data_IF_383056543818
#
_entry.id   IF_383056543818
#
_cell.length_a   1.000
_cell.length_b   1.000
_cell.length_c   1.000
_cell.angle_alpha   90.00
_cell.angle_beta   90.00
_cell.angle_gamma   90.00
#
_symmetry.space_group_name_H-M   'P 1'
#
loop_
_entity.id
_entity.type
_entity.pdbx_description
1 polymer ?
#
# COMPACT_ATOMS: atom_id res chain seq x y z
N UNK A 1 -2.83 -10.75 -26.27
CA UNK A 1 -1.97 -11.03 -27.36
C UNK A 1 -0.08 -11.46 -26.57
N UNK A 2 1.02 -11.64 -27.68
CA UNK A 2 2.25 -11.64 -27.05
C UNK A 2 2.69 -10.04 -26.64
N UNK A 3 2.77 -9.99 -25.83
CA UNK A 3 3.50 -8.84 -24.77
C UNK A 3 4.75 -8.44 -25.34
N UNK A 4 5.82 -9.27 -25.56
CA UNK A 4 6.62 -9.37 -26.30
C UNK A 4 7.09 -9.04 -27.47
N UNK A 5 6.03 -8.79 -28.49
CA UNK A 5 5.90 -8.46 -30.09
C UNK A 5 4.89 -7.22 -29.89
N UNK A 6 4.22 -6.99 -29.06
CA UNK A 6 3.73 -5.17 -29.04
C UNK A 6 4.43 -4.40 -28.38
N UNK A 7 5.09 -4.66 -27.11
CA UNK A 7 6.21 -3.83 -26.75
C UNK A 7 7.58 -3.53 -27.88
N UNK A 8 7.97 -4.51 -28.55
CA UNK A 8 9.02 -4.41 -30.16
C UNK A 8 8.12 -3.97 -30.93
N UNK A 9 7.21 -3.79 -31.17
CA UNK A 9 6.14 -3.06 -31.85
C UNK A 9 5.82 -1.62 -31.57
N UNK A 10 5.79 -1.53 -30.50
CA UNK A 10 5.56 -0.11 -29.89
C UNK A 10 6.94 0.65 -30.19
N UNK A 11 8.09 -0.01 -29.25
CA UNK A 11 9.30 0.23 -29.46
C UNK A 11 9.75 1.47 -30.93
N UNK A 12 9.38 0.18 -32.10
CA UNK A 12 9.74 0.63 -33.38
C UNK A 12 9.14 2.11 -33.67
N UNK A 13 8.06 2.74 -33.45
CA UNK A 13 7.37 3.49 -33.34
C UNK A 13 6.90 4.55 -32.31
N UNK A 14 8.01 4.66 -31.43
CA UNK A 14 7.74 5.42 -30.38
C UNK A 14 7.66 6.76 -30.75
N UNK A 15 8.71 7.55 -31.85
CA UNK A 15 8.77 8.63 -31.82
C UNK A 15 7.23 9.39 -32.64
N UNK A 16 6.34 8.47 -33.26
CA UNK A 16 5.10 9.05 -34.21
C UNK A 16 3.59 8.16 -33.41
N UNK A 17 3.90 7.65 -32.26
CA UNK A 17 2.66 7.28 -31.40
C UNK A 17 2.21 8.71 -30.44
N UNK A 18 0.64 9.28 -30.57
CA UNK A 18 0.83 10.17 -29.50
C UNK A 18 0.33 9.62 -28.06
N UNK A 19 0.24 10.50 -27.44
CA UNK A 19 0.12 9.96 -25.34
C UNK A 19 -1.51 9.45 -25.54
N UNK A 20 -2.32 9.65 -26.93
CA UNK A 20 -3.40 8.73 -26.69
C UNK A 20 -3.41 7.61 -27.58
N UNK A 21 -2.72 7.49 -27.84
CA UNK A 21 -2.17 5.74 -28.66
C UNK A 21 -1.69 4.56 -27.82
N UNK A 22 -0.41 5.42 -27.07
CA UNK A 22 -0.04 4.90 -25.50
C UNK A 22 -0.95 4.69 -24.28
N UNK A 23 -1.48 5.26 -24.20
CA UNK A 23 -2.84 5.26 -22.91
C UNK A 23 -4.19 4.24 -23.39
N UNK A 24 -4.41 4.11 -24.85
CA UNK A 24 -5.37 3.10 -25.23
C UNK A 24 -4.45 2.06 -25.19
N UNK A 25 -3.39 1.96 -25.37
CA UNK A 25 -2.23 0.34 -25.22
C UNK A 25 -2.20 -0.47 -23.64
N UNK A 26 -2.32 0.93 -22.53
CA UNK A 26 -1.74 0.13 -21.64
C UNK A 26 -3.78 -0.10 -21.05
N UNK A 27 -4.65 0.79 -22.08
CA UNK A 27 -6.04 -0.30 -21.63
C UNK A 27 -6.72 -0.95 -22.26
N UNK A 28 -5.90 -1.15 -23.22
CA UNK A 28 -6.57 -2.69 -23.80
C UNK A 28 -5.42 -3.82 -22.76
N UNK A 29 -4.20 -3.69 -22.35
CA UNK A 29 -3.17 -4.46 -21.58
C UNK A 29 -3.98 -4.40 -19.78
N UNK A 30 -5.03 -3.33 -19.60
CA UNK A 30 -5.46 -3.73 -18.17
C UNK A 30 -6.87 -4.55 -18.29
N UNK A 31 -7.72 -4.64 -19.58
CA UNK A 31 -8.60 -5.72 -19.90
C UNK A 31 -7.66 -7.04 -19.97
N UNK A 32 -6.84 -7.35 -20.67
CA UNK A 32 -6.42 -8.61 -21.15
C UNK A 32 -5.67 -9.30 -19.71
N UNK A 33 -5.04 -8.12 -19.16
CA UNK A 33 -4.63 -8.56 -17.02
C UNK A 33 -5.86 -9.35 -16.66
N UNK A 34 -7.08 -8.22 -17.12
CA UNK A 34 -7.92 -8.65 -15.90
C UNK A 34 -8.47 -10.80 -16.47
N UNK A 35 -8.92 -10.55 -17.81
CA UNK A 35 -9.02 -12.02 -18.52
C UNK A 35 -8.49 -12.59 -17.85
N UNK A 36 -7.09 -12.75 -17.87
CA UNK A 36 -5.89 -13.69 -17.92
C UNK A 36 -6.15 -14.34 -15.80
N UNK A 37 -6.00 -13.07 -15.68
CA UNK A 37 -6.47 -13.51 -13.65
C UNK A 37 -7.77 -14.19 -13.58
N UNK A 38 -8.85 -13.68 -14.21
CA UNK A 38 -10.07 -14.32 -14.01
C UNK A 38 -10.02 -15.78 -14.72
N UNK A 39 -10.02 -16.04 -16.00
CA UNK A 39 -9.31 -17.29 -16.60
C UNK A 39 -8.71 -18.39 -15.60
N UNK A 40 -7.72 -17.43 -14.82
CA UNK A 40 -7.12 -18.23 -13.33
C UNK A 40 -7.46 -18.21 -12.44
N UNK A 41 -9.38 -18.25 -11.78
CA UNK A 41 -9.83 -17.88 -11.00
C UNK A 41 -9.79 -17.28 -10.19
N UNK A 42 -9.32 -15.84 -10.21
CA UNK A 42 -9.01 -14.86 -9.57
C UNK A 42 -10.51 -14.14 -9.74
N UNK A 43 -11.42 -13.78 -8.50
CA UNK A 43 -12.00 -12.91 -7.96
C UNK A 43 -12.20 -11.77 -8.34
N UNK A 44 -12.18 -10.32 -9.64
CA UNK A 44 -11.93 -9.20 -8.80
C UNK A 44 -13.27 -8.54 -8.92
N UNK A 45 -13.09 -7.39 -7.96
CA UNK A 45 -14.41 -6.57 -7.70
C UNK A 45 -14.47 -6.48 -6.53
N UNK A 46 -15.71 -5.63 -5.93
CA UNK A 46 -16.45 -5.54 -4.76
C UNK A 46 -16.79 -6.69 -4.02
N UNK A 47 -16.48 -6.62 -2.49
CA UNK A 47 -17.11 -7.84 -2.02
C UNK A 47 -18.10 -8.00 -1.47
N UNK A 48 -19.40 -8.62 -1.62
CA UNK A 48 -20.18 -8.73 -1.20
C UNK A 48 -20.73 -8.73 0.54
N UNK A 49 -20.13 -7.60 0.93
CA UNK A 49 -20.41 -7.46 2.42
C UNK A 49 -21.01 -5.56 2.42
N UNK A 50 -22.06 -5.45 3.15
CA UNK A 50 -22.47 -3.92 3.15
C UNK A 50 -21.54 -2.87 4.91
N UNK A 51 -21.25 -4.30 5.85
CA UNK A 51 -20.61 -4.22 6.75
C UNK A 51 -18.87 -4.23 6.45
N UNK A 52 -18.50 -3.42 7.47
CA UNK A 52 -17.02 -3.78 7.38
C UNK A 52 -16.31 -5.06 7.81
N UNK A 53 -15.56 -5.84 6.52
CA UNK A 53 -15.30 -7.17 6.51
C UNK A 53 -14.22 -6.95 6.73
N UNK A 54 -12.98 -6.81 8.08
CA UNK A 54 -11.83 -6.96 8.67
C UNK A 54 -10.72 -7.86 7.32
N UNK A 55 -11.43 -9.01 6.83
CA UNK A 55 -10.65 -9.96 5.88
C UNK A 55 -10.33 -9.73 4.93
N UNK A 56 -11.66 -9.05 4.00
CA UNK A 56 -12.04 -8.85 3.05
C UNK A 56 -11.47 -7.07 2.46
N UNK A 57 -11.51 -6.10 3.51
CA UNK A 57 -11.73 -5.16 3.16
C UNK A 57 -10.79 -4.14 4.17
N UNK A 58 -10.06 -3.09 3.96
CA UNK A 58 -9.29 -2.37 4.45
C UNK A 58 -9.77 -0.88 4.40
N UNK A 59 -10.08 -0.49 5.70
CA UNK A 59 -10.34 1.10 6.05
C UNK A 59 -9.36 1.86 5.32
N UNK A 60 -9.76 2.69 4.54
CA UNK A 60 -8.95 4.01 4.26
C UNK A 60 -8.90 5.19 4.67
N UNK A 61 -10.36 5.19 5.23
CA UNK A 61 -10.79 6.65 5.55
C UNK A 61 -12.16 6.27 6.33
N UNK A 62 -12.75 7.12 7.22
CA UNK A 62 -13.58 7.26 8.29
C UNK A 62 -14.60 8.53 8.15
N UNK A 63 -15.61 8.60 7.74
CA UNK A 63 -16.59 9.40 7.05
C UNK A 63 -17.97 9.78 8.36
N UNK A 64 -17.96 10.52 9.25
CA UNK A 64 -18.39 11.37 10.25
C UNK A 64 -19.38 11.12 9.98
N UNK A 65 -20.67 10.66 11.17
CA UNK A 65 -22.07 10.51 10.62
C UNK A 65 -23.07 10.40 12.02
N UNK A 66 -23.78 11.40 12.24
CA UNK A 66 -25.08 11.20 13.02
C UNK A 66 -26.24 10.24 12.92
N UNK A 67 -25.74 9.41 11.91
CA UNK A 67 -26.93 8.23 11.98
C UNK A 67 -26.71 7.00 12.22
N UNK A 68 -26.59 6.45 13.64
CA UNK A 68 -26.57 5.19 14.41
C UNK A 68 -26.35 4.16 13.50
N UNK A 69 -27.33 4.00 12.73
CA UNK A 69 -27.57 2.61 11.67
C UNK A 69 -26.75 2.70 10.43
N UNK A 70 -25.92 3.73 10.30
CA UNK A 70 -24.71 3.90 9.20
C UNK A 70 -23.45 3.60 9.72
N UNK A 71 -23.18 3.53 11.10
CA UNK A 71 -21.81 3.17 11.80
C UNK A 71 -21.52 1.65 11.44
N UNK A 72 -19.75 1.40 11.19
CA UNK A 72 -19.18 0.49 10.93
C UNK A 72 -19.40 -0.09 9.26
N UNK A 73 -20.96 0.35 8.77
CA UNK A 73 -20.83 0.32 7.01
C UNK A 73 -19.97 0.45 6.86
N UNK A 74 -20.14 0.49 5.12
CA UNK A 74 -19.27 0.68 4.02
C UNK A 74 -20.11 2.16 3.40
N UNK A 75 -19.30 3.64 3.43
CA UNK A 75 -19.93 4.81 2.90
C UNK A 75 -19.45 4.83 1.12
N UNK A 76 -18.28 4.42 1.04
CA UNK A 76 -17.41 4.31 -0.31
C UNK A 76 -16.53 3.30 -0.31
N UNK A 77 -16.20 2.88 -2.10
CA UNK A 77 -15.37 1.77 -2.40
C UNK A 77 -14.65 2.24 -3.14
N UNK A 78 -13.19 2.64 -2.26
CA UNK A 78 -12.19 3.39 -3.17
C UNK A 78 -11.31 2.43 -4.38
N UNK A 79 -11.41 0.86 -3.90
CA UNK A 79 -10.14 -0.26 -4.96
C UNK A 79 -11.13 -1.43 -4.51
N UNK A 80 -11.07 -2.27 -5.97
CA UNK A 80 -11.38 -3.65 -6.07
C UNK A 80 -10.30 -4.31 -4.89
N UNK A 81 -11.26 -5.43 -4.47
CA UNK A 81 -10.45 -6.91 -4.30
C UNK A 81 -10.38 -7.50 -4.77
N UNK A 82 -9.32 -8.70 -4.62
CA UNK A 82 -8.91 -9.45 -5.47
C UNK A 82 -8.31 -10.82 -4.31
N UNK A 83 -9.87 -12.21 -4.80
CA UNK A 83 -9.03 -13.67 -4.29
C UNK A 83 -9.23 -14.56 -4.99
N UNK A 84 -8.54 -15.45 -4.67
CA UNK A 84 -8.45 -16.47 -5.70
C UNK A 84 -9.11 -17.61 -4.47
N UNK A 85 -10.25 -18.44 -4.69
CA UNK A 85 -11.13 -18.76 -3.68
C UNK A 85 -11.07 -18.37 -2.82
N UNK A 86 -10.70 -19.22 -1.76
CA UNK A 86 -10.41 -18.47 0.00
C UNK A 86 -9.73 -17.73 0.71
N UNK A 87 -8.81 -17.45 -0.55
CA UNK A 87 -7.78 -16.34 0.13
C UNK A 87 -7.57 -15.12 -0.87
N UNK A 88 -7.78 -14.26 0.35
CA UNK A 88 -7.82 -12.74 -0.26
C UNK A 88 -6.18 -12.65 -0.59
N UNK A 89 -6.25 -12.08 -1.91
CA UNK A 89 -4.80 -11.61 -2.90
C UNK A 89 -4.54 -9.85 -2.30
N UNK A 90 -5.41 -9.21 -2.15
CA UNK A 90 -5.72 -7.70 -2.52
C UNK A 90 -6.84 -7.49 -1.21
N UNK A 91 -6.95 -7.12 -0.48
CA UNK A 91 -8.45 -6.49 -0.15
C UNK A 91 -8.86 -4.58 -0.68
N UNK A 92 -10.16 -5.31 -0.62
CA UNK A 92 -10.78 -3.97 -1.20
C UNK A 92 -10.62 -3.05 -0.32
N UNK A 93 -10.22 -1.74 -0.41
CA UNK A 93 -10.28 -0.52 -0.07
C UNK A 93 -11.28 0.61 -0.21
N UNK A 94 -11.86 0.78 1.31
CA UNK A 94 -13.21 1.16 1.61
C UNK A 94 -13.13 2.56 2.65
N UNK A 95 -13.96 3.25 2.22
CA UNK A 95 -14.48 4.08 3.79
C UNK A 95 -15.20 3.71 4.38
N UNK A 96 -15.17 4.13 5.43
CA UNK A 96 -16.59 3.26 6.74
C UNK A 96 -17.15 4.85 7.42
N UNK A 97 -18.01 4.61 7.68
CA UNK A 97 -19.19 5.37 8.35
C UNK A 97 -18.79 4.97 9.77
N UNK A 98 -18.53 6.52 10.97
CA UNK A 98 -18.24 5.79 12.00
C UNK A 98 -19.11 7.25 12.82
N UNK A 99 -20.35 6.70 13.72
CA UNK A 99 -21.04 7.81 14.52
C UNK A 99 -20.52 8.51 15.36
N UNK A 100 -20.36 9.77 15.17
CA UNK A 100 -20.20 10.57 16.34
C UNK A 100 -21.38 11.40 16.83
N UNK A 101 -21.76 11.18 18.21
CA UNK A 101 -22.84 12.02 18.85
C UNK A 101 -21.80 13.48 19.16
N UNK A 102 -22.47 14.51 18.24
CA UNK A 102 -22.36 15.56 17.88
C UNK A 102 -21.28 15.47 17.66
N UNK A 103 -21.48 16.43 15.40
CA UNK A 103 -20.41 16.83 14.79
C UNK A 103 -20.30 18.38 15.11
N UNK A 104 -19.35 18.50 16.49
CA UNK A 104 -18.51 19.61 16.65
C UNK A 104 -17.63 19.78 15.65
N UNK A 105 -17.41 20.78 15.07
CA UNK A 105 -16.18 21.16 13.63
C UNK A 105 -15.05 21.20 14.19
N UNK A 106 -13.85 19.70 14.39
CA UNK A 106 -12.87 20.12 14.32
C UNK A 106 -11.77 20.86 13.32
N UNK A 107 -11.74 22.18 13.33
CA UNK A 107 -10.24 22.69 12.34
C UNK A 107 -8.79 22.46 13.16
N UNK A 108 -7.91 21.98 12.14
CA UNK A 108 -6.63 21.64 12.38
C UNK A 108 -5.98 22.63 13.92
N UNK A 109 -5.25 22.32 14.75
CA UNK A 109 -5.01 22.98 15.96
C UNK A 109 -3.55 23.20 15.31
N UNK A 110 -2.99 24.86 15.93
CA UNK A 110 -2.10 25.00 15.72
C UNK A 110 -1.29 25.81 16.97
N UNK A 111 -0.16 25.16 17.31
CA UNK A 111 0.58 25.75 18.13
C UNK A 111 0.48 25.58 20.24
N UNK A 112 1.00 24.93 20.70
CA UNK A 112 0.69 25.21 22.57
C UNK A 112 1.80 26.52 22.55
N UNK A 113 1.55 27.56 23.60
CA UNK A 113 2.09 28.16 23.89
C UNK A 113 2.89 27.74 25.09
N UNK A 114 3.91 27.90 25.44
CA UNK A 114 4.52 27.64 26.64
C UNK A 114 4.36 28.80 27.78
N UNK A 115 4.59 28.84 28.96
CA UNK A 115 5.01 29.96 29.61
C UNK A 115 6.35 30.04 30.22
N UNK A 116 6.14 31.69 29.75
CA UNK A 116 7.73 32.20 30.55
C UNK A 116 7.88 32.20 31.99
N UNK A 117 8.86 32.22 32.79
CA UNK A 117 9.62 33.41 33.19
C UNK A 117 11.42 33.42 33.16
N UNK A 118 11.65 34.43 32.66
CA UNK A 118 13.51 34.32 33.55
C UNK A 118 13.41 36.27 32.87
N UNK A 119 13.72 37.14 34.15
CA UNK A 119 14.17 38.17 34.22
C UNK A 119 16.00 38.10 33.75
N UNK A 120 16.04 39.27 33.20
CA UNK A 120 17.81 39.41 32.48
C UNK A 120 19.14 39.07 33.38
N UNK A 121 19.99 38.73 32.69
CA UNK A 121 21.45 39.57 33.11
C UNK A 121 21.98 39.34 31.59
N UNK A 122 23.16 40.25 31.33
CA UNK A 122 23.96 40.56 30.59
C UNK A 122 25.39 40.75 30.67
N UNK A 123 26.33 40.64 29.97
CA UNK A 123 27.16 39.75 29.34
C UNK A 123 28.81 39.76 29.75
N UNK A 124 29.72 38.41 29.19
CA UNK A 124 31.02 38.75 28.49
C UNK A 124 31.21 37.20 27.94
N UNK A 125 31.18 37.48 26.98
CA UNK A 125 32.94 36.57 26.34
C UNK A 125 34.20 36.16 26.60
N UNK A 126 34.49 35.43 26.03
CA UNK A 126 35.25 35.09 25.32
C UNK A 126 35.69 33.97 24.18
N UNK A 127 36.71 33.65 23.31
CA UNK A 127 36.70 32.75 22.61
C UNK A 127 38.69 32.12 22.49
N UNK A 128 39.59 31.66 22.06
CA UNK A 128 38.61 29.99 21.12
C UNK A 128 39.71 29.04 21.05
N UNK A 129 39.69 28.21 19.82
CA UNK A 129 40.73 26.88 19.96
C UNK A 129 40.18 25.63 20.54
N UNK A 130 40.50 24.79 20.53
CA UNK A 130 40.96 24.30 19.19
C UNK A 130 40.14 22.13 18.76
N UNK A 131 40.09 21.25 18.10
CA UNK A 131 41.22 21.10 16.70
C UNK A 131 40.35 20.18 15.55
N UNK A 132 41.07 19.61 15.33
CA UNK A 132 40.21 18.80 14.44
C UNK A 132 41.11 17.01 14.33
N UNK A 133 41.22 16.30 13.58
CA UNK A 133 40.32 15.30 13.29
C UNK A 133 40.68 13.50 13.35
N UNK A 134 40.31 12.73 12.73
CA UNK A 134 40.08 11.31 12.34
C UNK A 134 38.82 10.72 12.17
N UNK A 135 39.68 9.34 11.26
CA UNK A 135 38.13 8.39 10.68
C UNK A 135 38.62 6.86 11.31
N UNK A 136 38.19 6.32 9.85
CA UNK A 136 37.22 5.21 10.34
C UNK A 136 36.93 3.69 10.04
N UNK A 137 36.57 2.90 10.53
CA UNK A 137 36.47 1.70 10.29
C UNK A 137 34.65 0.61 10.41
N UNK A 138 35.01 -0.10 8.64
CA UNK A 138 34.06 -1.15 8.25
C UNK A 138 34.58 -2.73 8.26
N UNK A 139 33.55 -3.13 8.68
CA UNK A 139 33.26 -4.30 8.55
C UNK A 139 31.90 -4.80 8.65
N UNK A 140 31.03 -5.75 7.20
CA UNK A 140 30.74 -6.83 6.03
C UNK A 140 31.49 -8.06 7.36
N UNK A 141 30.20 -8.73 7.33
CA UNK A 141 30.19 -9.74 7.12
C UNK A 141 28.18 -10.95 6.88
N UNK A 142 28.77 -11.63 5.87
CA UNK A 142 27.86 -12.40 5.50
C UNK A 142 26.90 -13.70 5.84
N UNK A 143 25.74 -14.04 6.17
CA UNK A 143 25.59 -15.40 6.52
C UNK A 143 24.50 -16.25 5.43
N UNK A 144 24.44 -17.53 5.52
CA UNK A 144 24.98 -18.04 4.33
C UNK A 144 23.80 -19.57 4.38
N UNK A 145 23.12 -19.72 2.84
CA UNK A 145 22.53 -20.74 2.47
C UNK A 145 22.85 -21.73 3.54
N UNK A 146 21.85 -22.80 4.18
CA UNK A 146 21.46 -24.14 4.33
C UNK A 146 20.55 -25.22 3.44
N UNK A 147 21.24 -25.99 3.19
CA UNK A 147 20.25 -27.06 2.50
C UNK A 147 20.27 -28.32 3.06
N UNK A 148 19.48 -28.74 2.96
CA UNK A 148 19.11 -30.40 3.68
C UNK A 148 17.76 -30.85 2.83
N UNK A 149 17.88 -31.70 2.33
CA UNK A 149 18.29 -32.73 1.65
C UNK A 149 17.64 -34.06 2.23
N UNK A 150 16.50 -34.64 1.56
CA UNK A 150 16.41 -35.70 1.00
C UNK A 150 15.56 -36.85 2.41
N UNK A 151 14.49 -37.25 1.97
CA UNK A 151 13.65 -38.83 2.65
C UNK A 151 12.82 -39.44 1.09
N UNK A 152 13.37 -40.14 0.52
CA UNK A 152 12.31 -41.55 0.36
C UNK A 152 12.24 -42.42 1.17
N UNK A 153 11.70 -43.51 1.29
CA UNK A 153 11.21 -44.22 0.14
C UNK A 153 9.61 -44.60 0.57
N UNK A 154 8.49 -45.65 -0.22
CA UNK A 154 7.52 -45.97 -0.04
C UNK A 154 7.07 -46.65 -0.80
N UNK A 155 7.16 -47.77 -1.15
CA UNK A 155 6.17 -48.84 -1.98
C UNK A 155 5.37 -49.49 -1.40
N UNK A 156 3.92 -49.59 -2.16
CA UNK A 156 2.80 -50.44 -2.06
C UNK A 156 2.19 -50.80 -3.58
N UNK A 157 2.95 -51.99 -3.94
CA UNK A 157 1.87 -53.01 -4.55
C UNK A 157 1.34 -53.41 -4.15
N UNK A 158 -0.40 -53.47 -4.92
CA UNK A 158 -1.49 -54.76 -4.52
C UNK A 158 -3.09 -54.28 -5.04
N UNK A 159 -3.42 -54.98 -5.89
CA UNK A 159 -3.26 -56.42 -6.79
C UNK A 159 -4.75 -56.50 -7.59
#
# INVERSE_FOLDING_TARGET
>A
EDFFKLCAGMEKKIDTMSAKDVLASFQAYEVDMENILTDGGVFIGHFPYETLNTIHQRIVEVVPTDDHEKNGKIAERLSDGYKLGNRVLLKEKVSVYKYVENMVQETPSEEPKQPEPVPEAKPAEDAPAAEAPAKPVKKTSSRKRSSTKKSANVKEDKE
#
